data_IF_343350316951
#
_entry.id   IF_343350316951
#
_cell.length_a   1.000
_cell.length_b   1.000
_cell.length_c   1.000
_cell.angle_alpha   90.00
_cell.angle_beta   90.00
_cell.angle_gamma   90.00
#
_symmetry.space_group_name_H-M   'P 1'
#
loop_
_entity.id
_entity.type
_entity.pdbx_description
1 polymer ?
#
# COMPACT_ATOMS: atom_id res chain seq x y z
N UNK A 1 7.02 -7.17 16.37
CA UNK A 1 5.96 -7.67 15.65
C UNK A 1 6.08 -7.05 14.81
N UNK A 2 6.95 -7.83 13.78
CA UNK A 2 7.97 -7.82 12.12
C UNK A 2 6.56 -7.29 11.82
N UNK A 3 5.90 -6.46 10.85
CA UNK A 3 4.81 -5.55 9.94
C UNK A 3 5.34 -6.87 8.97
N UNK A 4 4.32 -7.57 8.39
CA UNK A 4 4.64 -8.49 7.19
C UNK A 4 4.20 -7.64 5.78
N UNK A 5 4.04 -6.46 6.20
CA UNK A 5 3.82 -5.54 4.72
C UNK A 5 4.70 -4.41 4.73
N UNK A 6 5.84 -4.12 5.58
CA UNK A 6 6.62 -3.07 5.50
C UNK A 6 8.19 -3.37 5.13
N UNK A 7 8.15 -3.91 3.55
CA UNK A 7 9.34 -3.81 3.69
C UNK A 7 10.27 -2.24 3.87
N UNK A 8 9.54 -1.51 4.59
CA UNK A 8 10.07 0.15 4.85
C UNK A 8 10.45 -0.55 6.62
N UNK A 9 11.99 -0.82 6.05
CA UNK A 9 12.55 -0.64 7.38
C UNK A 9 12.51 0.04 8.65
N UNK A 10 11.89 -0.31 10.24
CA UNK A 10 11.58 0.30 10.60
C UNK A 10 10.50 1.28 11.31
N UNK A 11 9.95 0.88 10.35
CA UNK A 11 8.10 1.41 10.67
C UNK A 11 7.53 0.72 11.90
N UNK A 12 6.67 1.11 13.05
CA UNK A 12 6.40 0.70 13.91
C UNK A 12 5.08 1.13 13.83
N UNK A 13 3.89 0.42 14.12
CA UNK A 13 2.25 0.44 14.61
C UNK A 13 2.00 1.55 15.72
N UNK A 14 1.39 2.62 15.46
CA UNK A 14 0.89 3.13 16.33
C UNK A 14 -0.37 3.49 16.52
N UNK A 15 -1.38 3.05 15.69
CA UNK A 15 -2.79 2.56 15.81
C UNK A 15 -3.54 1.82 15.18
N UNK A 16 -4.06 1.23 15.16
CA UNK A 16 -5.48 1.20 14.58
C UNK A 16 -6.92 1.51 14.19
N UNK A 17 -7.25 2.04 13.59
CA UNK A 17 -8.87 2.66 13.32
C UNK A 17 -9.68 1.72 13.28
N UNK A 18 -10.87 1.85 13.23
CA UNK A 18 -11.85 1.19 12.71
C UNK A 18 -11.93 0.74 10.69
N UNK A 19 -12.56 -0.25 10.60
CA UNK A 19 -12.26 -1.00 9.65
C UNK A 19 -10.88 -1.54 9.28
N UNK A 20 -9.86 -1.45 10.23
CA UNK A 20 -8.90 -2.81 10.26
C UNK A 20 -7.88 -1.46 9.53
N UNK A 21 -7.89 0.02 9.52
CA UNK A 21 -6.91 0.70 8.75
C UNK A 21 -5.68 1.08 9.60
N UNK A 22 -4.92 1.18 9.68
CA UNK A 22 -3.62 1.09 10.52
C UNK A 22 -2.54 2.44 9.66
N UNK A 23 -2.14 2.73 10.96
CA UNK A 23 -1.18 3.83 11.29
C UNK A 23 0.23 3.23 11.68
N UNK A 24 1.05 3.87 10.52
CA UNK A 24 2.45 3.45 10.69
C UNK A 24 3.54 5.12 10.57
N UNK A 25 4.17 4.46 11.64
CA UNK A 25 5.57 5.70 11.66
C UNK A 25 6.91 5.14 11.49
N UNK A 26 7.17 5.39 10.38
CA UNK A 26 8.73 4.93 10.00
C UNK A 26 10.19 6.48 10.43
N UNK A 27 10.57 6.50 10.97
CA UNK A 27 11.64 7.15 12.13
C UNK A 27 12.38 7.80 10.73
N UNK A 28 12.52 7.02 9.61
CA UNK A 28 13.36 7.43 8.22
C UNK A 28 12.21 8.09 7.04
N UNK A 29 10.93 7.81 7.29
CA UNK A 29 10.41 7.51 6.26
C UNK A 29 9.37 8.70 5.91
N UNK A 30 8.73 8.73 7.08
CA UNK A 30 7.47 9.77 7.51
C UNK A 30 6.43 8.74 8.26
N UNK A 31 5.17 9.17 8.23
CA UNK A 31 4.00 8.56 8.41
C UNK A 31 2.83 7.95 7.15
N UNK A 32 2.31 6.95 7.03
CA UNK A 32 1.62 6.61 6.78
C UNK A 32 0.16 5.85 7.25
N UNK A 33 -0.86 5.83 6.77
CA UNK A 33 -1.85 5.01 6.87
C UNK A 33 -2.06 3.79 5.59
N UNK A 34 -2.57 2.63 6.14
CA UNK A 34 -2.73 1.59 5.09
C UNK A 34 -4.43 0.69 5.21
N UNK A 35 -5.03 0.88 4.19
CA UNK A 35 -6.49 0.19 4.12
C UNK A 35 -5.86 -1.54 4.25
N UNK A 36 -6.88 -2.15 4.47
CA UNK A 36 -6.55 -3.55 4.07
C UNK A 36 -7.01 -3.86 2.90
N UNK A 37 -8.09 -3.63 1.65
CA UNK A 37 -7.85 -3.23 0.45
C UNK A 37 -6.53 -3.34 0.05
N UNK A 38 -5.93 -1.87 0.01
CA UNK A 38 -4.53 -1.84 -0.13
C UNK A 38 -3.59 -2.95 0.09
N UNK A 39 -3.67 -3.90 1.47
CA UNK A 39 -2.84 -4.38 1.87
C UNK A 39 -2.98 -5.52 0.91
N UNK A 40 -4.37 -6.16 0.74
CA UNK A 40 -5.14 -7.40 -0.02
C UNK A 40 -3.92 -7.57 -1.38
N UNK A 41 -4.27 -6.16 -2.10
CA UNK A 41 -3.48 -5.81 -3.72
C UNK A 41 -1.97 -5.88 -3.35
N UNK A 42 -1.14 -5.85 -1.85
CA UNK A 42 0.09 -6.10 -2.20
C UNK A 42 0.38 -7.49 -1.72
N UNK A 43 -0.47 -8.23 -1.08
CA UNK A 43 -0.68 -9.74 -0.68
C UNK A 43 -1.00 -10.61 -2.28
N UNK A 44 -1.93 -9.72 -2.92
CA UNK A 44 -2.24 -10.58 -4.32
C UNK A 44 -0.83 -10.53 -5.04
N UNK A 45 -0.10 -9.50 -5.04
CA UNK A 45 1.05 -8.82 -6.09
C UNK A 45 1.74 -10.05 -5.40
N UNK A 46 2.14 -10.06 -4.09
CA UNK A 46 3.37 -10.84 -3.86
C UNK A 46 3.05 -12.50 -3.91
N UNK A 47 2.21 -13.02 -3.87
CA UNK A 47 1.53 -14.24 -4.13
C UNK A 47 1.90 -14.65 -5.93
N UNK A 48 1.69 -13.55 -7.01
CA UNK A 48 1.60 -13.90 -7.94
C UNK A 48 3.45 -13.39 -8.83
N UNK A 49 4.00 -12.71 -8.37
CA UNK A 49 5.13 -11.90 -8.69
C UNK A 49 6.48 -12.95 -8.00
N UNK A 50 7.50 -12.85 -8.61
CA UNK A 50 8.41 -13.44 -8.00
C UNK A 50 9.83 -12.09 -7.25
N UNK A 51 10.44 -12.75 -6.20
CA UNK A 51 11.37 -12.44 -5.01
C UNK A 51 11.80 -10.87 -5.33
N UNK A 52 12.10 -10.60 -6.69
CA UNK A 52 12.74 -9.44 -7.22
C UNK A 52 11.88 -8.84 -7.66
N UNK A 53 10.58 -8.77 -7.91
CA UNK A 53 9.43 -7.54 -8.33
C UNK A 53 8.91 -7.50 -6.94
N UNK A 54 8.69 -8.27 -5.82
CA UNK A 54 8.23 -8.16 -4.28
C UNK A 54 9.53 -6.87 -3.57
N UNK A 55 10.76 -7.04 -4.10
CA UNK A 55 11.39 -6.07 -3.60
C UNK A 55 11.54 -4.38 -4.15
N UNK A 56 11.29 -4.54 -5.88
CA UNK A 56 10.71 -3.48 -6.53
C UNK A 56 9.53 -2.68 -5.81
N UNK A 57 8.41 -3.65 -5.62
CA UNK A 57 7.06 -3.03 -4.76
C UNK A 57 7.55 -2.56 -3.59
N UNK A 58 8.25 -2.55 -2.93
CA UNK A 58 8.87 -2.26 -1.61
C UNK A 58 9.16 -1.02 -1.69
N UNK A 59 9.97 -0.85 -2.53
CA UNK A 59 11.04 0.02 -3.07
C UNK A 59 10.20 1.51 -3.29
N UNK A 60 9.44 1.05 -3.80
CA UNK A 60 8.22 1.79 -4.39
C UNK A 60 7.50 2.69 -3.32
N UNK A 61 6.51 1.67 -2.59
CA UNK A 61 6.00 2.16 -1.52
C UNK A 61 6.80 2.63 -0.39
N UNK A 62 7.99 2.80 -0.47
CA UNK A 62 9.10 3.51 0.28
C UNK A 62 9.22 4.66 -0.02
N UNK A 63 9.47 5.16 -1.47
CA UNK A 63 9.88 5.79 -2.15
C UNK A 63 9.09 6.79 -2.24
N UNK A 64 7.79 6.27 -1.93
CA UNK A 64 6.48 7.05 -1.80
C UNK A 64 6.15 7.60 -0.74
N UNK A 65 6.66 6.67 0.44
CA UNK A 65 6.51 7.33 1.75
C UNK A 65 7.66 8.78 2.03
N UNK A 66 8.53 8.21 1.39
CA UNK A 66 9.98 9.16 1.96
C UNK A 66 9.82 10.37 1.40
N UNK A 67 9.18 10.26 -0.33
CA UNK A 67 9.24 11.62 -0.94
C UNK A 67 7.65 12.41 -0.41
N UNK A 68 6.62 12.41 -0.01
CA UNK A 68 5.42 12.63 0.43
C UNK A 68 5.54 12.81 2.27
N UNK A 69 6.07 12.10 3.18
CA UNK A 69 6.11 12.29 4.25
C UNK A 69 4.74 11.82 5.13
N UNK A 70 4.03 11.67 4.25
CA UNK A 70 2.46 11.48 4.82
C UNK A 70 1.93 10.78 4.00
N UNK A 71 0.80 9.69 3.94
CA UNK A 71 0.51 8.92 2.42
C UNK A 71 -0.67 8.66 3.57
N UNK A 72 -1.88 8.65 2.88
CA UNK A 72 -2.82 7.23 2.97
C UNK A 72 -3.31 6.88 1.55
N UNK A 73 -2.64 5.32 1.67
CA UNK A 73 -2.82 4.00 1.09
C UNK A 73 -4.03 3.44 1.05
N UNK A 74 -4.96 3.46 -0.04
CA UNK A 74 -5.72 3.54 -0.17
C UNK A 74 -6.29 2.63 -1.48
N UNK A 75 -7.81 2.03 -1.26
CA UNK A 75 -8.05 0.88 -2.48
C UNK A 75 -9.20 2.06 -3.29
N UNK A 76 -9.46 2.71 -3.03
CA UNK A 76 -10.43 3.79 -3.68
C UNK A 76 -10.81 5.09 -3.21
N UNK A 77 -9.43 5.99 -3.81
CA UNK A 77 -9.43 7.27 -3.26
C UNK A 77 -10.75 8.36 -3.20
N UNK A 78 -11.64 8.12 -4.42
CA UNK A 78 -12.88 8.44 -4.45
C UNK A 78 -13.42 8.09 -2.91
N UNK A 79 -13.60 7.27 -2.42
CA UNK A 79 -13.98 6.45 -1.42
C UNK A 79 -13.55 5.60 -0.21
N UNK A 80 -12.01 6.55 0.52
CA UNK A 80 -11.81 6.18 1.50
C UNK A 80 -12.28 5.67 2.95
N UNK A 81 -11.86 4.72 3.44
CA UNK A 81 -12.44 4.19 4.46
C UNK A 81 -12.59 5.27 5.73
N UNK A 82 -11.81 6.12 5.72
CA UNK A 82 -12.14 7.52 6.65
C UNK A 82 -11.59 8.34 5.75
N UNK A 83 -12.54 9.35 6.24
CA UNK A 83 -12.68 11.04 5.37
C UNK A 83 -11.97 12.00 6.56
N UNK A 84 -12.03 11.69 7.84
CA UNK A 84 -11.72 12.43 8.30
C UNK A 84 -9.58 12.34 9.07
N UNK A 85 -9.04 11.63 8.24
CA UNK A 85 -7.54 11.75 8.35
C UNK A 85 -7.23 12.91 7.81
N UNK A 86 -6.37 13.83 8.71
CA UNK A 86 -5.73 14.89 8.41
C UNK A 86 -5.56 15.36 6.77
N UNK A 87 -5.87 17.09 6.80
CA UNK A 87 -5.56 16.99 5.17
C UNK A 87 -4.00 17.42 4.60
N UNK A 88 -2.94 16.72 5.60
CA UNK A 88 -1.73 17.04 4.94
C UNK A 88 -1.14 15.46 4.70
N UNK A 89 -2.10 14.92 3.92
CA UNK A 89 -2.03 13.19 4.01
C UNK A 89 -2.46 13.20 2.54
N UNK A 90 -1.41 12.97 1.48
CA UNK A 90 -2.40 12.47 -0.07
C UNK A 90 -1.89 10.81 0.03
N UNK A 91 -3.24 10.62 -0.93
CA UNK A 91 -4.06 9.66 -1.01
C UNK A 91 -3.08 9.14 -1.99
N UNK A 92 -2.95 7.59 -2.07
CA UNK A 92 -1.95 6.87 -2.87
C UNK A 92 -3.13 5.41 -3.09
N UNK A 93 -3.56 5.15 -4.28
CA UNK A 93 -4.08 4.29 -4.66
C UNK A 93 -2.57 3.02 -4.87
N UNK A 94 -3.03 1.59 -4.41
CA UNK A 94 -2.00 0.56 -5.03
C UNK A 94 -1.73 0.75 -6.78
N UNK A 95 -3.05 1.31 -7.92
CA UNK A 95 -2.70 1.20 -9.49
C UNK A 95 -1.48 2.82 -9.56
N UNK A 96 -1.54 3.36 -8.70
CA UNK A 96 -0.44 4.55 -8.46
C UNK A 96 1.10 4.10 -8.54
N UNK A 97 1.21 3.17 -7.40
CA UNK A 97 2.06 2.36 -7.01
C UNK A 97 2.59 1.53 -8.41
N UNK A 98 1.43 0.53 -8.94
CA UNK A 98 1.93 -0.26 -9.86
C UNK A 98 2.16 -0.14 -11.13
N UNK A 99 0.76 1.18 -11.68
CA UNK A 99 1.83 1.82 -12.86
C UNK A 99 3.12 2.18 -12.95
N UNK A 100 3.37 2.97 -12.36
CA UNK A 100 5.42 3.36 -11.71
C UNK A 100 6.06 2.45 -12.50
N UNK A 101 5.54 0.99 -12.08
CA UNK A 101 6.46 -0.07 -12.32
C UNK A 101 6.35 -1.05 -13.01
N UNK A 102 5.52 -0.30 -14.27
CA UNK A 102 5.04 -0.99 -15.63
C UNK A 102 4.53 -1.62 -15.93
N UNK A 103 3.42 -1.91 -14.75
CA UNK A 103 2.25 -3.19 -14.62
C UNK A 103 1.09 -2.23 -14.66
N UNK A 104 -0.01 -3.30 -15.90
CA UNK A 104 -1.37 -2.39 -15.73
C UNK A 104 -2.49 -3.52 -14.92
N UNK A 105 -3.36 -2.97 -14.14
CA UNK A 105 -4.15 -3.75 -12.97
C UNK A 105 -4.99 -4.92 -14.02
N UNK A 106 -4.87 -4.89 -15.23
CA UNK A 106 -5.45 -6.35 -15.87
C UNK A 106 -4.32 -7.24 -15.81
N UNK A 107 -3.34 -7.22 -15.80
CA UNK A 107 -2.28 -7.98 -15.09
C UNK A 107 -2.61 -8.80 -14.06
N UNK A 108 -3.03 -7.63 -12.82
CA UNK A 108 -3.28 -8.41 -11.62
C UNK A 108 -4.69 -9.43 -11.88
N UNK A 109 -5.94 -8.65 -12.64
CA UNK A 109 -6.73 -9.20 -12.67
C UNK A 109 -7.24 -10.31 -13.81
N UNK A 110 -5.84 -11.05 -14.68
CA UNK A 110 -6.12 -11.69 -15.43
C UNK A 110 -5.77 -13.25 -14.99
N UNK A 111 -6.04 -13.48 -13.49
CA UNK A 111 -6.28 -15.25 -13.54
C UNK A 111 -7.50 -15.28 -12.23
N UNK A 112 -8.56 -14.37 -13.00
CA UNK A 112 -9.96 -14.66 -12.92
C UNK A 112 -11.01 -15.54 -13.92
N UNK A 113 -10.08 -16.66 -13.65
CA UNK A 113 -10.97 -18.13 -14.21
C UNK A 113 -12.47 -18.08 -13.84
N UNK A 114 -13.25 -17.81 -14.06
CA UNK A 114 -14.48 -18.11 -13.73
C UNK A 114 -15.03 -18.05 -14.99
N UNK A 115 -15.14 -19.48 -15.04
CA UNK A 115 -16.00 -20.18 -16.20
C UNK A 115 -16.67 -19.66 -17.70
N UNK A 116 -16.20 -20.15 -18.78
CA UNK A 116 -17.35 -20.50 -19.57
C UNK A 116 -17.81 -22.28 -19.41
#
# INVERSE_FOLDING_TARGET
MSCYVCGLDKSRLVEELPLLVRHYVCENCGEYYLEPGFRSYVETFLGRYGEGEKEKLFKEIEATVKRNKKVYFVTDFRHPLHNDIPDDFIFVEFDDIFSKLGYTFDDLSSGSDYGS
#
